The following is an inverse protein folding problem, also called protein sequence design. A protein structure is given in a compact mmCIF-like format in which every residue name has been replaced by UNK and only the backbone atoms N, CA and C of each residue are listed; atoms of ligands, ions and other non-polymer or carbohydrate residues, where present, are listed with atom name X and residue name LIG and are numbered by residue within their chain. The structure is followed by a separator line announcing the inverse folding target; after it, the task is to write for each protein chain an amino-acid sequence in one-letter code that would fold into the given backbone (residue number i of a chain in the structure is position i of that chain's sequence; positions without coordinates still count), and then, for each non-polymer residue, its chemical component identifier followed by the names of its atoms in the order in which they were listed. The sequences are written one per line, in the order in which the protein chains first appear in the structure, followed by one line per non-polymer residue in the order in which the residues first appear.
data_IF_231419279833
#
_entry.id   IF_231419279833
#
_cell.length_a   1.000
_cell.length_b   1.000
_cell.length_c   1.000
_cell.angle_alpha   90.00
_cell.angle_beta   90.00
_cell.angle_gamma   90.00
#
_symmetry.space_group_name_H-M   'P 1'
#
loop_
_entity.id
_entity.type
_entity.pdbx_description
1 polymer ?
#
# COMPACT_ATOMS: atom_id res chain seq x y z
N UNK A 1 -10.02 -14.15 -21.72
CA UNK A 1 -10.25 -12.54 -21.67
C UNK A 1 -10.13 -12.06 -20.11
N UNK A 2 -9.86 -11.67 -19.49
CA UNK A 2 -9.45 -11.59 -17.99
C UNK A 2 -10.60 -10.63 -17.20
N UNK A 3 -11.05 -11.63 -16.13
CA UNK A 3 -11.92 -11.39 -15.21
C UNK A 3 -11.48 -10.20 -14.59
N UNK A 4 -12.42 -8.95 -13.95
CA UNK A 4 -12.18 -7.96 -13.53
C UNK A 4 -12.55 -8.36 -12.05
N UNK A 5 -12.35 -9.07 -10.95
CA UNK A 5 -12.25 -9.23 -9.61
C UNK A 5 -12.39 -8.02 -9.00
N UNK A 6 -14.32 -7.99 -8.85
CA UNK A 6 -14.35 -6.75 -8.14
C UNK A 6 -14.09 -7.00 -6.60
N UNK A 7 -13.63 -6.07 -5.85
CA UNK A 7 -12.82 -5.54 -4.96
C UNK A 7 -14.50 -5.68 -3.56
N UNK A 8 -14.89 -6.69 -3.09
CA UNK A 8 -15.68 -6.66 -2.05
C UNK A 8 -14.97 -5.31 -0.90
N UNK A 9 -15.24 -4.34 -0.75
CA UNK A 9 -15.10 -3.44 0.08
C UNK A 9 -16.08 -3.60 1.07
N UNK A 10 -15.80 -4.86 1.66
CA UNK A 10 -16.59 -5.04 3.21
C UNK A 10 -16.96 -3.79 4.09
N UNK A 11 -17.42 -2.74 3.86
CA UNK A 11 -18.10 -1.92 4.63
C UNK A 11 -18.59 -2.61 6.22
N UNK A 12 -17.28 -2.78 7.42
CA UNK A 12 -16.90 -3.24 8.14
C UNK A 12 -17.08 -1.47 8.79
N UNK A 13 -17.94 -1.24 9.96
CA UNK A 13 -18.06 -0.07 10.62
C UNK A 13 -17.09 0.43 10.98
N UNK A 14 -17.10 1.57 10.22
CA UNK A 14 -15.81 2.79 10.19
C UNK A 14 -16.32 3.64 11.30
N UNK A 15 -15.38 3.94 11.94
CA UNK A 15 -15.45 5.20 12.87
C UNK A 15 -15.46 6.70 12.22
N UNK A 16 -16.35 7.51 12.15
CA UNK A 16 -16.38 8.51 11.39
C UNK A 16 -16.47 10.33 12.29
N UNK A 17 -15.52 10.69 13.08
CA UNK A 17 -15.19 12.19 13.18
C UNK A 17 -15.37 13.09 12.23
N UNK A 18 -16.68 13.61 12.14
CA UNK A 18 -17.18 14.37 11.70
C UNK A 18 -16.64 15.75 11.60
N UNK A 19 -17.15 16.61 10.39
CA UNK A 19 -17.12 18.30 10.83
C UNK A 19 -17.13 19.10 12.00
N UNK A 20 -17.04 20.14 12.40
CA UNK A 20 -17.24 20.44 13.82
C UNK A 20 -17.21 19.54 14.69
N UNK A 21 -16.72 18.57 14.88
CA UNK A 21 -16.26 17.96 15.49
C UNK A 21 -14.91 18.22 16.56
N UNK A 22 -14.75 18.21 17.68
CA UNK A 22 -13.40 18.36 18.34
C UNK A 22 -13.25 17.34 19.43
N UNK A 23 -12.71 16.27 19.07
CA UNK A 23 -11.81 15.14 20.50
C UNK A 23 -10.86 15.20 20.87
N UNK A 24 -10.82 15.27 22.10
CA UNK A 24 -9.19 15.35 22.76
C UNK A 24 -8.69 14.06 23.57
N UNK A 25 -7.70 13.52 23.54
CA UNK A 25 -7.73 12.22 24.59
C UNK A 25 -7.10 11.41 23.49
N UNK A 26 -7.32 9.99 24.35
CA UNK A 26 -6.65 8.75 23.66
C UNK A 26 -7.78 7.64 22.74
N UNK A 27 -8.14 7.66 21.53
CA UNK A 27 -8.72 6.89 20.51
C UNK A 27 -8.24 5.86 20.26
N UNK A 28 -8.87 4.23 20.38
CA UNK A 28 -8.14 3.20 20.47
C UNK A 28 -9.51 2.80 19.35
N UNK A 29 -9.25 1.74 18.20
CA UNK A 29 -9.68 1.50 17.47
C UNK A 29 -9.36 0.06 16.79
N UNK A 30 -9.75 -1.05 17.06
CA UNK A 30 -9.58 -2.19 16.08
C UNK A 30 -10.23 -1.99 14.56
N UNK A 31 -10.99 -1.34 14.08
CA UNK A 31 -11.62 -0.80 12.73
C UNK A 31 -11.16 0.43 12.23
N UNK A 32 -11.09 0.57 11.10
CA UNK A 32 -10.91 2.04 10.43
C UNK A 32 -11.69 3.00 11.18
N UNK A 33 -10.50 4.45 10.72
CA UNK A 33 -11.09 5.73 11.16
C UNK A 33 -10.87 6.72 10.12
N UNK A 34 -11.83 7.36 10.14
CA UNK A 34 -11.67 8.46 9.61
C UNK A 34 -12.32 10.15 10.20
N UNK A 35 -11.06 10.89 9.92
CA UNK A 35 -11.00 12.05 10.67
C UNK A 35 -11.56 13.57 9.50
N UNK A 36 -12.66 14.36 9.82
CA UNK A 36 -12.95 14.96 9.03
C UNK A 36 -13.28 16.36 9.64
N UNK A 37 -13.00 16.47 10.97
CA UNK A 37 -13.06 17.07 12.14
C UNK A 37 -11.85 17.08 12.95
N UNK A 38 -11.32 17.80 13.95
CA UNK A 38 -10.00 18.34 14.60
C UNK A 38 -9.71 16.48 15.79
N UNK A 39 -8.96 16.19 16.10
CA UNK A 39 -8.38 15.38 17.21
C UNK A 39 -7.07 16.34 17.36
N UNK A 40 -6.89 15.85 18.66
CA UNK A 40 -6.03 16.25 19.80
C UNK A 40 -5.74 15.16 20.62
N UNK A 41 -3.75 14.51 20.64
CA UNK A 41 -3.95 13.41 22.08
C UNK A 41 -3.32 11.95 21.03
N UNK A 42 -3.73 11.52 21.30
CA UNK A 42 -3.20 9.78 20.92
C UNK A 42 -4.04 9.35 19.66
N UNK A 43 -3.90 8.59 18.99
CA UNK A 43 -4.57 7.48 17.96
C UNK A 43 -3.83 5.99 18.13
N UNK A 44 -4.80 5.44 18.41
CA UNK A 44 -3.94 3.74 18.18
C UNK A 44 -5.00 3.19 17.58
N UNK A 45 -4.76 2.77 15.89
CA UNK A 45 -5.84 2.10 15.19
C UNK A 45 -4.99 0.58 14.73
N UNK A 46 -5.69 -0.56 14.80
CA UNK A 46 -5.34 -1.52 14.32
C UNK A 46 -5.77 -1.77 12.83
N UNK A 47 -6.43 -0.51 12.37
CA UNK A 47 -6.97 -0.34 10.82
C UNK A 47 -6.14 0.17 10.60
N UNK A 48 -7.14 1.22 9.13
CA UNK A 48 -6.81 2.66 8.17
C UNK A 48 -6.94 3.38 9.14
N UNK A 49 -6.10 4.54 8.84
CA UNK A 49 -6.81 5.74 9.85
C UNK A 49 -6.69 6.42 8.73
N UNK A 50 -7.51 7.60 8.39
CA UNK A 50 -7.67 8.52 6.92
C UNK A 50 -8.21 9.85 7.52
N UNK A 51 -7.24 10.86 7.08
CA UNK A 51 -7.31 12.21 7.77
C UNK A 51 -8.07 12.79 6.18
N UNK A 52 -9.28 13.63 6.71
CA UNK A 52 -9.94 14.03 5.18
C UNK A 52 -9.22 15.17 5.34
N UNK A 53 -9.83 16.05 4.03
CA UNK A 53 -9.37 17.07 3.63
C UNK A 53 -9.10 18.13 4.35
N UNK A 54 -10.26 17.88 5.62
CA UNK A 54 -10.97 19.08 6.74
C UNK A 54 -10.03 18.57 7.65
N UNK A 55 -9.66 17.52 7.85
CA UNK A 55 -9.33 16.61 8.76
C UNK A 55 -8.10 17.45 9.61
N UNK A 56 -7.39 17.63 11.21
CA UNK A 56 -6.56 18.56 11.52
C UNK A 56 -6.64 17.32 12.74
N UNK A 57 -5.36 17.02 12.81
CA UNK A 57 -4.72 15.36 13.36
C UNK A 57 -3.88 16.21 14.45
N UNK A 58 -3.93 17.09 15.55
CA UNK A 58 -2.51 17.24 16.30
C UNK A 58 -2.23 15.67 17.39
N UNK A 59 -1.77 15.10 17.05
CA UNK A 59 -1.37 13.34 17.63
C UNK A 59 -0.24 12.78 17.04
N UNK A 60 -0.35 12.15 18.17
CA UNK A 60 0.71 11.16 17.56
C UNK A 60 -0.10 9.53 17.11
N UNK A 61 0.40 9.11 15.89
CA UNK A 61 -0.58 8.03 14.91
C UNK A 61 -0.12 6.73 15.02
N UNK A 62 -0.42 5.91 15.63
CA UNK A 62 0.02 3.84 15.42
C UNK A 62 -1.08 3.87 14.75
N UNK A 63 -1.27 3.35 13.50
CA UNK A 63 -1.84 2.71 12.22
C UNK A 63 -1.51 1.50 11.51
N UNK A 64 -2.49 0.71 10.78
CA UNK A 64 -1.87 0.03 10.29
C UNK A 64 -1.50 0.57 8.62
N UNK A 65 -2.32 1.32 8.20
CA UNK A 65 -2.05 2.38 7.05
C UNK A 65 -2.63 3.55 7.28
N UNK A 66 -1.89 4.72 6.68
CA UNK A 66 -2.61 6.08 6.96
C UNK A 66 -3.09 6.85 5.75
N UNK A 67 -3.98 7.18 5.71
CA UNK A 67 -3.67 8.13 4.61
C UNK A 67 -3.91 9.90 5.03
N UNK A 68 -3.53 10.85 4.45
CA UNK A 68 -3.67 12.25 4.45
C UNK A 68 -4.16 13.39 3.69
N UNK A 69 -5.26 13.68 3.64
CA UNK A 69 -6.00 14.64 2.87
C UNK A 69 -5.95 15.87 3.46
N UNK A 70 -5.75 15.81 4.61
CA UNK A 70 -5.91 17.05 5.67
C UNK A 70 -4.10 17.37 6.05
N UNK A 71 -4.43 18.34 7.61
CA UNK A 71 -2.94 18.46 8.03
C UNK A 71 -2.80 17.59 9.61
N UNK A 72 -1.61 17.37 9.50
CA UNK A 72 -1.22 16.48 10.61
C UNK A 72 -0.17 17.04 11.18
N UNK A 73 0.39 17.12 12.14
CA UNK A 73 0.96 17.67 12.97
C UNK A 73 1.06 16.50 14.85
N UNK A 74 2.62 15.69 14.37
CA UNK A 74 2.73 14.73 15.49
C UNK A 74 3.65 13.63 14.68
N UNK A 75 3.73 12.48 15.47
CA UNK A 75 4.67 11.55 14.99
C UNK A 75 4.20 10.09 14.46
N UNK A 76 4.31 9.85 13.23
CA UNK A 76 3.71 8.75 12.91
C UNK A 76 4.32 7.34 12.85
N UNK A 77 3.63 6.74 13.54
CA UNK A 77 4.11 4.83 13.09
C UNK A 77 3.38 4.14 12.57
N UNK A 78 3.20 3.66 11.55
CA UNK A 78 2.43 3.00 10.35
C UNK A 78 3.16 1.83 9.69
N UNK A 79 2.65 0.78 10.36
CA UNK A 79 3.07 -0.57 9.96
C UNK A 79 3.42 -1.38 8.29
N UNK A 80 2.46 -0.58 7.51
CA UNK A 80 2.19 -0.85 6.34
C UNK A 80 2.52 0.78 5.84
N UNK A 81 1.58 1.54 4.80
CA UNK A 81 2.16 2.38 3.73
C UNK A 81 1.30 3.55 4.66
N UNK A 82 2.22 4.79 4.27
CA UNK A 82 1.68 5.94 4.31
C UNK A 82 1.54 6.65 2.82
N UNK A 83 0.34 7.56 2.94
CA UNK A 83 -0.22 8.20 1.85
C UNK A 83 -0.43 9.41 2.00
N UNK A 84 0.65 10.53 1.66
CA UNK A 84 -0.06 11.79 1.36
C UNK A 84 -0.53 12.33 0.22
N UNK A 85 -1.76 12.54 0.38
CA UNK A 85 -2.19 12.94 -0.90
C UNK A 85 -2.06 14.85 -0.90
N UNK A 86 -2.22 15.03 -2.25
CA UNK A 86 -1.88 16.79 -2.94
C UNK A 86 -2.36 17.28 -1.91
N UNK A 87 -3.60 17.65 -1.36
CA UNK A 87 -3.73 18.53 -0.30
C UNK A 87 -3.40 18.43 0.91
N UNK A 88 -2.64 17.22 0.99
CA UNK A 88 -2.04 16.61 2.16
C UNK A 88 -1.04 17.20 3.15
N UNK A 89 -0.98 17.40 4.61
CA UNK A 89 0.23 17.59 5.08
C UNK A 89 0.66 17.18 6.24
N UNK A 90 1.93 17.12 6.19
CA UNK A 90 2.49 16.29 7.68
C UNK A 90 3.61 17.03 8.26
N UNK A 91 3.50 17.06 9.68
CA UNK A 91 4.60 17.66 10.20
C UNK A 91 4.93 17.16 11.39
N UNK A 92 5.96 16.22 11.61
CA UNK A 92 6.77 15.25 12.43
C UNK A 92 7.47 14.50 11.91
N UNK A 93 7.40 13.48 12.57
CA UNK A 93 8.62 12.10 12.29
C UNK A 93 7.71 10.69 12.12
N UNK A 94 8.34 10.29 11.09
CA UNK A 94 7.56 9.22 10.65
C UNK A 94 8.34 7.96 10.48
N UNK A 95 7.58 6.76 10.95
CA UNK A 95 7.96 5.28 10.64
C UNK A 95 7.30 4.55 10.13
N UNK A 96 7.73 4.39 9.04
CA UNK A 96 6.83 3.66 7.95
C UNK A 96 7.26 2.31 7.17
N UNK A 97 6.49 1.37 6.61
CA UNK A 97 7.23 0.66 5.88
C UNK A 97 7.50 1.15 4.05
N UNK A 98 6.40 1.78 4.03
CA UNK A 98 6.41 2.67 2.61
C UNK A 98 5.69 4.06 2.46
N UNK A 99 6.21 4.74 1.92
CA UNK A 99 5.37 5.89 1.73
C UNK A 99 5.21 6.31 0.24
N UNK A 100 4.07 6.84 -0.15
CA UNK A 100 3.77 8.03 -1.35
C UNK A 100 3.59 9.15 -1.30
N UNK A 101 3.84 9.95 -1.56
CA UNK A 101 3.58 11.26 -1.39
C UNK A 101 3.01 12.07 -2.97
N UNK A 102 1.89 12.25 -2.87
CA UNK A 102 1.65 12.83 -4.29
C UNK A 102 1.94 14.13 -4.17
N UNK A 103 1.78 14.59 -6.03
CA UNK A 103 2.33 15.80 -6.23
C UNK A 103 1.44 17.03 -5.59
N UNK A 104 1.81 18.43 -4.71
CA UNK A 104 1.32 19.19 -4.09
C UNK A 104 1.90 19.08 -2.38
N UNK A 105 1.56 17.28 -1.78
CA UNK A 105 1.62 16.85 -0.84
C UNK A 105 3.12 17.63 0.16
N UNK A 106 2.90 17.73 0.84
CA UNK A 106 3.78 18.99 1.98
C UNK A 106 3.99 17.71 3.17
N UNK A 107 5.36 17.27 3.16
CA UNK A 107 5.92 16.32 4.07
C UNK A 107 7.32 17.07 4.30
N UNK A 108 7.00 17.03 6.19
CA UNK A 108 7.80 17.98 7.00
C UNK A 108 8.48 17.40 7.95
N UNK A 109 10.03 16.50 8.25
CA UNK A 109 10.02 15.67 9.40
C UNK A 109 11.10 14.98 9.16
N UNK A 110 11.28 14.05 10.02
CA UNK A 110 12.54 12.76 9.70
C UNK A 110 11.62 11.97 9.47
N UNK A 111 11.88 10.84 8.04
CA UNK A 111 11.35 9.54 7.86
C UNK A 111 12.57 8.69 7.96
N UNK A 112 11.91 7.43 9.01
CA UNK A 112 12.64 6.02 8.95
C UNK A 112 11.80 4.81 7.92
N UNK A 113 12.21 4.38 7.37
CA UNK A 113 11.60 3.14 6.89
C UNK A 113 11.89 2.26 7.21
N UNK A 114 10.81 0.89 7.70
CA UNK A 114 11.02 -0.32 8.28
C UNK A 114 10.62 -1.49 7.53
N UNK A 115 11.44 -1.72 6.43
CA UNK A 115 11.35 -3.08 5.56
C UNK A 115 10.97 -4.31 6.33
N UNK A 116 10.16 -4.85 6.74
CA UNK A 116 10.22 -6.20 6.84
C UNK A 116 11.05 -6.96 5.36
N UNK A 117 11.98 -7.79 5.91
CA UNK A 117 12.98 -8.35 4.80
C UNK A 117 12.55 -10.02 4.93
N UNK A 118 11.54 -9.96 4.17
CA UNK A 118 11.23 -11.51 3.83
C UNK A 118 12.21 -12.34 2.86
N UNK A 119 12.61 -13.17 3.36
CA UNK A 119 14.03 -13.88 2.60
C UNK A 119 12.59 -14.30 1.32
N UNK A 120 13.45 -13.80 0.14
CA UNK A 120 12.94 -14.09 -1.05
C UNK A 120 13.45 -15.36 -1.56
N UNK A 121 13.26 -16.75 -1.41
CA UNK A 121 13.50 -17.60 -2.14
C UNK A 121 14.04 -17.39 -3.52
N UNK A 122 14.80 -17.33 -4.02
CA UNK A 122 15.21 -17.41 -5.56
C UNK A 122 14.44 -18.44 -6.06
N UNK A 123 13.44 -18.60 -6.39
CA UNK A 123 12.79 -19.64 -7.61
C UNK A 123 13.97 -19.10 -8.74
N UNK A 124 14.94 -19.82 -8.72
CA UNK A 124 15.66 -19.65 -10.66
C UNK A 124 14.32 -20.65 -11.59
N UNK A 125 14.27 -19.85 -12.83
CA UNK A 125 13.70 -21.28 -13.46
C UNK A 125 14.99 -21.78 -14.30
N UNK A 126 14.87 -23.23 -13.64
CA UNK A 126 15.66 -24.16 -14.46
C UNK A 126 14.64 -24.14 -15.89
N UNK A 127 15.40 -23.25 -17.06
CA UNK A 127 15.00 -23.50 -18.55
C UNK A 127 16.04 -24.85 -19.02
N UNK A 128 14.75 -25.90 -18.77
CA UNK A 128 14.74 -26.86 -19.69
C UNK A 128 15.38 -26.63 -21.55
N UNK A 129 16.12 -27.20 -21.58
CA UNK A 129 17.22 -27.38 -22.64
C UNK A 129 16.15 -28.45 -23.85
N UNK A 130 15.71 -27.88 -25.08
CA UNK A 130 15.00 -29.14 -25.48
C UNK A 130 16.15 -29.81 -26.62
N UNK A 131 15.69 -30.79 -26.08
CA UNK A 131 16.76 -32.27 -27.13
C UNK A 131 16.45 -32.64 -28.51
N UNK A 132 17.05 -32.06 -28.79
CA UNK A 132 17.19 -32.27 -31.03
C UNK A 132 16.66 -33.42 -31.24
N UNK A 133 15.64 -34.43 -31.31
CA UNK A 133 15.47 -35.47 -32.07
C UNK A 133 14.10 -35.65 -32.67
N UNK A 134 13.04 -35.57 -33.91
CA UNK A 134 13.74 -36.20 -34.92
C UNK A 134 13.03 -35.45 -36.26
N UNK A 135 13.55 -35.68 -37.51
CA UNK A 135 12.49 -35.35 -38.58
C UNK A 135 13.11 -35.22 -39.46
N UNK A 136 13.28 -36.01 -40.71
CA UNK A 136 14.19 -36.10 -41.88
C UNK A 136 14.10 -37.15 -42.53
N UNK A 137 12.91 -38.08 -42.73
CA UNK A 137 12.65 -39.38 -43.60
C UNK A 137 11.46 -38.71 -44.15
N UNK A 138 11.47 -38.17 -45.22
CA UNK A 138 10.96 -37.82 -46.47
C UNK A 138 11.39 -37.51 -47.59
N UNK A 139 12.54 -38.28 -48.38
CA UNK A 139 12.43 -37.97 -50.26
C UNK A 139 13.57 -39.80 -50.24
N UNK A 140 12.12 -40.83 -50.87
CA UNK A 140 11.71 -40.93 -51.66
C UNK A 140 12.91 -40.54 -52.99
N UNK A 141 13.33 -41.98 -53.19
CA UNK A 141 13.41 -43.29 -54.47
C UNK A 141 13.13 -42.34 -55.58
N UNK A 142 14.22 -42.36 -55.97
CA UNK A 142 14.34 -41.99 -57.70
C UNK A 142 15.90 -42.73 -57.98
N UNK A 143 16.36 -44.05 -57.92
CA UNK A 143 17.45 -44.15 -58.40
C UNK A 143 17.63 -45.59 -58.35
N UNK A 144 16.83 -46.56 -59.16
CA UNK A 144 16.86 -47.64 -59.16
C UNK A 144 16.26 -48.29 -60.47
N UNK A 145 15.68 -47.08 -61.73
CA UNK A 145 15.29 -47.54 -62.80
C UNK A 145 16.18 -46.71 -64.08
N UNK A 146 17.21 -46.60 -64.28
CA UNK A 146 17.62 -46.22 -65.83
C UNK A 146 18.94 -46.43 -65.57
N UNK A 147 19.76 -46.97 -66.53
CA UNK A 147 21.21 -46.82 -66.90
C UNK A 147 21.99 -48.05 -66.33
#
# INVERSE_FOLDING_TARGET
MRVFKELKRSTSAETLIGHGTHVEGKLISELSIRIEGEHRGDIECKGDVIIGEYGVARSSITAQDLTIAGRVHGDINVKGRLIIMASGQLFGNVLAHSILIQDGGIYNGNCRMERQIEPRTRQQPEIDAPSLQQGTQQAKEKARQAG
#
